data_IF_593919448991
#
_entry.id   IF_593919448991
#
_cell.length_a   1.000
_cell.length_b   1.000
_cell.length_c   1.000
_cell.angle_alpha   90.00
_cell.angle_beta   90.00
_cell.angle_gamma   90.00
#
_symmetry.space_group_name_H-M   'P 1'
#
loop_
_entity.id
_entity.type
_entity.pdbx_description
1 polymer ?
#
# COMPACT_ATOMS: atom_id res chain seq x y z
N UNK A 1 1.77 -3.07 -28.52
CA UNK A 1 1.02 -2.63 -27.38
C UNK A 1 2.08 -1.96 -27.18
N UNK A 2 2.21 -0.78 -26.71
CA UNK A 2 3.37 -0.22 -26.67
C UNK A 2 3.52 0.07 -24.95
N UNK A 3 4.59 -0.16 -23.51
CA UNK A 3 5.00 -0.22 -23.02
C UNK A 3 4.94 0.81 -22.48
N UNK A 4 3.86 1.62 -21.87
CA UNK A 4 3.77 2.94 -20.85
C UNK A 4 4.67 2.68 -19.94
N UNK A 5 6.03 3.51 -19.50
CA UNK A 5 6.84 3.65 -18.59
C UNK A 5 6.31 5.41 -18.00
N UNK A 6 5.92 5.18 -16.85
CA UNK A 6 5.38 6.28 -15.57
C UNK A 6 6.51 6.19 -14.60
N UNK A 7 6.88 7.30 -14.45
CA UNK A 7 7.87 7.40 -13.04
C UNK A 7 7.12 8.06 -11.83
N UNK A 8 6.84 7.81 -10.94
CA UNK A 8 6.43 8.69 -9.75
C UNK A 8 7.70 8.90 -8.50
N UNK A 9 7.45 9.89 -7.70
CA UNK A 9 8.58 10.08 -6.52
C UNK A 9 7.53 9.73 -5.29
N UNK A 10 8.37 8.78 -4.72
CA UNK A 10 7.54 8.15 -3.23
C UNK A 10 8.90 9.39 -2.27
N UNK A 11 7.62 9.95 -1.25
CA UNK A 11 8.45 11.02 -0.24
C UNK A 11 8.89 10.49 0.89
N UNK A 12 9.95 10.96 1.73
CA UNK A 12 11.15 9.78 2.39
C UNK A 12 10.18 9.88 3.44
N UNK A 13 9.03 10.35 3.83
CA UNK A 13 7.94 10.04 4.95
C UNK A 13 7.26 8.27 4.31
N UNK A 14 6.75 8.16 2.99
CA UNK A 14 6.03 7.30 2.66
C UNK A 14 7.17 6.12 2.71
N UNK A 15 8.26 6.12 2.01
CA UNK A 15 9.55 5.55 2.14
C UNK A 15 9.34 4.75 3.72
N UNK A 16 9.58 5.77 4.42
CA UNK A 16 9.66 5.18 5.88
C UNK A 16 9.09 4.06 6.11
N UNK A 17 7.87 4.39 5.60
CA UNK A 17 6.07 3.39 5.90
C UNK A 17 6.90 2.06 5.43
N UNK A 18 6.83 2.10 4.03
CA UNK A 18 7.19 1.13 3.38
C UNK A 18 8.30 0.21 3.65
N UNK A 19 9.53 0.87 4.35
CA UNK A 19 10.30 -0.13 4.96
C UNK A 19 9.87 -0.96 6.06
N UNK A 20 8.99 -0.58 6.80
CA UNK A 20 8.35 -1.61 7.29
C UNK A 20 7.74 -2.49 7.33
N UNK A 21 7.23 -2.67 5.90
CA UNK A 21 6.57 -3.89 5.45
C UNK A 21 7.36 -5.12 5.23
N UNK A 22 6.81 -6.24 5.10
CA UNK A 22 7.69 -7.34 4.94
C UNK A 22 7.44 -7.40 3.39
N UNK A 23 6.85 -7.50 2.49
CA UNK A 23 6.72 -7.94 1.03
C UNK A 23 5.94 -6.89 0.61
N UNK A 24 6.50 -5.40 0.68
CA UNK A 24 5.82 -4.63 -0.19
C UNK A 24 5.56 -4.92 -1.70
N UNK A 25 4.47 -4.60 -1.96
CA UNK A 25 4.09 -4.22 -3.86
C UNK A 25 3.24 -2.89 -3.64
N UNK A 26 4.15 -2.22 -4.84
CA UNK A 26 3.19 -1.30 -4.97
C UNK A 26 2.27 -1.56 -6.43
N UNK A 27 0.97 -0.80 -6.08
CA UNK A 27 0.23 -0.73 -7.85
C UNK A 27 -0.08 1.17 -8.19
N UNK A 28 0.66 0.79 -9.19
CA UNK A 28 0.48 2.17 -9.59
C UNK A 28 -0.94 2.44 -10.54
N UNK A 29 -1.71 2.22 -10.44
CA UNK A 29 -3.59 2.49 -10.81
C UNK A 29 -4.27 3.17 -9.53
N UNK A 30 -4.10 3.52 -8.34
CA UNK A 30 -4.39 4.17 -7.69
C UNK A 30 -3.29 5.16 -7.09
N UNK A 31 -2.79 6.10 -7.92
CA UNK A 31 -2.24 6.98 -7.20
C UNK A 31 -3.40 8.54 -7.71
N UNK A 32 -3.77 8.91 -6.67
CA UNK A 32 -4.71 9.77 -6.34
C UNK A 32 -3.77 10.89 -5.48
N UNK A 33 -3.75 12.21 -6.13
CA UNK A 33 -3.25 13.05 -5.07
C UNK A 33 -1.89 12.81 -3.83
N UNK A 34 -0.61 12.46 -4.96
CA UNK A 34 0.48 12.11 -4.07
C UNK A 34 0.36 10.93 -3.54
N UNK A 35 -0.57 10.05 -2.76
CA UNK A 35 -0.99 8.80 -2.41
C UNK A 35 -0.79 7.97 -2.58
N UNK A 36 -0.14 6.71 -2.07
CA UNK A 36 0.68 5.64 -2.44
C UNK A 36 -0.41 4.44 -2.40
N UNK A 37 -1.04 3.19 -3.18
CA UNK A 37 -1.14 1.92 -2.80
C UNK A 37 -0.36 1.17 -2.48
N UNK A 38 -0.18 0.38 -1.25
CA UNK A 38 0.95 -0.24 -0.82
C UNK A 38 0.33 -1.73 -0.46
N UNK A 39 0.71 -3.06 -1.34
CA UNK A 39 -0.14 -3.97 -0.34
C UNK A 39 1.18 -4.87 -0.35
N UNK A 40 0.88 -5.22 1.29
CA UNK A 40 1.88 -6.35 2.15
C UNK A 40 1.45 -7.48 2.03
N UNK A 41 2.07 -8.56 1.75
CA UNK A 41 1.38 -9.71 2.08
C UNK A 41 2.15 -9.96 3.54
N UNK A 42 1.84 -10.17 4.16
CA UNK A 42 2.07 -10.66 5.85
C UNK A 42 2.42 -12.37 6.09
N UNK A 43 1.58 -13.00 5.40
CA UNK A 43 1.74 -14.69 5.54
C UNK A 43 0.03 -15.13 4.43
N UNK A 44 0.26 -16.17 4.29
CA UNK A 44 -0.81 -16.99 3.43
C UNK A 44 -2.85 -16.50 3.89
N UNK A 45 -2.52 -15.89 4.84
CA UNK A 45 -4.20 -15.90 5.27
C UNK A 45 -4.34 -14.32 5.50
N UNK A 46 -3.42 -13.94 5.58
CA UNK A 46 -3.36 -12.04 5.86
C UNK A 46 -2.63 -10.99 4.86
N UNK A 47 -3.79 -10.52 4.22
CA UNK A 47 -3.17 -9.19 3.18
C UNK A 47 -3.27 -8.16 3.60
N UNK A 48 -2.68 -6.94 3.55
CA UNK A 48 -2.65 -5.68 3.82
C UNK A 48 -2.55 -4.79 2.79
N UNK A 49 -3.49 -3.78 2.26
CA UNK A 49 -3.95 -2.94 1.79
C UNK A 49 -3.69 -1.26 2.18
N UNK A 50 -2.19 -0.72 2.05
CA UNK A 50 -1.63 0.55 2.80
C UNK A 50 -2.29 1.92 1.77
N UNK A 51 -2.85 2.30 1.74
CA UNK A 51 -2.89 4.13 1.14
C UNK A 51 -1.89 5.53 2.24
N UNK A 52 -0.98 5.17 1.58
CA UNK A 52 -0.24 5.96 1.85
C UNK A 52 0.12 7.77 1.25
N UNK A 53 -0.23 8.71 2.35
CA UNK A 53 0.14 10.34 1.98
C UNK A 53 1.34 10.75 2.45
N UNK A 54 1.60 11.48 1.36
CA UNK A 54 3.12 11.74 1.60
C UNK A 54 3.64 12.61 2.30
N UNK A 55 3.04 12.57 3.68
CA UNK A 55 3.48 12.73 4.86
C UNK A 55 3.93 12.10 5.72
N UNK A 56 3.46 10.79 5.53
CA UNK A 56 3.39 9.39 5.78
C UNK A 56 2.04 9.05 6.55
N UNK A 57 0.69 9.58 6.60
CA UNK A 57 0.21 9.35 7.34
C UNK A 57 -1.09 8.14 6.17
N UNK A 58 -1.13 7.24 6.90
CA UNK A 58 -2.10 6.08 6.19
C UNK A 58 -3.04 5.54 6.74
N UNK A 59 -4.08 4.69 6.10
CA UNK A 59 -5.09 4.39 6.76
C UNK A 59 -4.42 2.26 6.20
N UNK A 60 -4.89 1.44 6.69
CA UNK A 60 -4.49 -0.05 6.57
C UNK A 60 -5.99 -0.58 6.33
N UNK A 61 -6.57 -1.04 5.11
CA UNK A 61 -7.07 -2.26 5.15
C UNK A 61 -6.89 -3.18 4.83
N UNK A 62 -7.57 -4.72 5.76
CA UNK A 62 -6.78 -5.92 6.07
C UNK A 62 -7.96 -7.18 5.39
N UNK A 63 -7.40 -8.24 4.86
CA UNK A 63 -7.97 -9.33 4.68
C UNK A 63 -7.87 -10.45 5.10
N UNK A 64 -8.62 -10.44 5.85
CA UNK A 64 -8.05 -11.77 6.80
C UNK A 64 -8.65 -12.81 5.85
N UNK A 65 -8.35 -14.13 5.51
CA UNK A 65 -8.89 -15.02 4.87
C UNK A 65 -9.52 -14.69 3.28
N UNK A 66 -9.18 -15.62 2.33
CA UNK A 66 -9.55 -14.74 0.68
C UNK A 66 -10.89 -15.53 0.61
N UNK A 67 -11.65 -14.43 0.93
CA UNK A 67 -13.24 -13.98 0.72
C UNK A 67 -14.17 -13.31 1.87
N UNK A 68 -13.25 -13.04 2.38
CA UNK A 68 -13.77 -12.56 3.98
C UNK A 68 -14.06 -10.79 3.61
N UNK A 69 -13.81 -10.46 2.79
CA UNK A 69 -13.82 -8.87 2.34
C UNK A 69 -12.79 -7.88 2.86
N UNK A 70 -12.74 -6.79 2.55
CA UNK A 70 -11.74 -6.15 3.22
C UNK A 70 -11.61 -5.37 4.48
N UNK A 71 -11.62 -5.03 5.45
CA UNK A 71 -11.77 -4.17 6.62
C UNK A 71 -10.76 -3.33 7.35
N UNK A 72 -10.94 -2.16 8.10
CA UNK A 72 -10.44 -0.72 8.21
C UNK A 72 -9.45 -1.61 9.32
N UNK A 73 -8.21 -1.94 10.00
CA UNK A 73 -7.54 -1.48 11.22
C UNK A 73 -7.10 -0.16 11.50
N UNK A 74 -6.99 0.00 12.40
CA UNK A 74 -6.61 0.98 13.33
C UNK A 74 -5.06 1.10 13.39
N UNK A 75 -4.43 2.03 12.97
CA UNK A 75 -2.86 2.35 13.16
C UNK A 75 -2.76 3.37 14.24
N UNK A 76 -1.65 2.49 15.16
CA UNK A 76 -1.11 2.23 16.33
C UNK A 76 -0.33 3.44 16.31
#
# INVERSE_FOLDING_TARGET
MELVTATFTVSAAQKAVIDTMRSPHLSLTHFNDETIAVVDVIDDHTIRNYSINPDGTHIIEELEEIGGGWTQVATS
#
